data_IF_910250639738
#
_entry.id   IF_910250639738
#
_cell.length_a   1.000
_cell.length_b   1.000
_cell.length_c   1.000
_cell.angle_alpha   90.00
_cell.angle_beta   90.00
_cell.angle_gamma   90.00
#
_symmetry.space_group_name_H-M   'P 1'
#
loop_
_entity.id
_entity.type
_entity.pdbx_description
1 polymer ?
#
# COMPACT_ATOMS: atom_id res chain seq x y z
N UNK A 1 -3.85 -8.78 -11.88
CA UNK A 1 -4.26 -7.51 -12.27
C UNK A 1 -5.31 -7.21 -11.75
N UNK A 2 -6.17 -6.07 -11.34
CA UNK A 2 -7.05 -5.64 -11.53
C UNK A 2 -7.90 -5.54 -12.84
N UNK A 3 -8.97 -6.41 -13.39
CA UNK A 3 -9.72 -5.80 -14.46
C UNK A 3 -10.43 -5.01 -14.55
N UNK A 4 -11.36 -4.60 -13.93
CA UNK A 4 -12.56 -3.40 -14.11
C UNK A 4 -12.77 -2.96 -12.69
N UNK A 5 -13.34 -1.39 -12.76
CA UNK A 5 -13.73 -0.80 -11.84
C UNK A 5 -14.26 -1.52 -10.62
N UNK A 6 -15.35 -2.42 -10.77
CA UNK A 6 -15.99 -2.62 -9.66
C UNK A 6 -14.98 -4.00 -8.83
N UNK A 7 -13.92 -4.65 -9.38
CA UNK A 7 -13.02 -5.83 -8.91
C UNK A 7 -12.10 -4.11 -7.93
N UNK A 8 -11.84 -3.56 -8.25
CA UNK A 8 -11.10 -2.55 -7.67
C UNK A 8 -12.36 -2.31 -6.48
N UNK A 9 -13.38 -1.82 -6.39
CA UNK A 9 -14.18 -1.15 -5.67
C UNK A 9 -14.40 -2.50 -4.18
N UNK A 10 -14.88 -3.50 -5.10
CA UNK A 10 -14.77 -4.32 -4.28
C UNK A 10 -13.90 -5.15 -3.00
N UNK A 11 -12.25 -4.60 -3.64
CA UNK A 11 -10.86 -4.47 -2.98
C UNK A 11 -11.24 -4.10 -1.89
N UNK A 12 -11.53 -2.27 -2.15
CA UNK A 12 -11.50 -1.45 -1.36
C UNK A 12 -12.16 -1.78 -0.28
N UNK A 13 -13.52 -2.28 -0.66
CA UNK A 13 -14.37 -2.55 0.41
C UNK A 13 -13.74 -3.52 1.53
N UNK A 14 -13.13 -4.75 0.42
CA UNK A 14 -12.61 -5.83 1.37
C UNK A 14 -11.62 -5.68 2.59
N UNK A 15 -10.80 -4.25 2.18
CA UNK A 15 -9.99 -3.62 3.09
C UNK A 15 -10.67 -3.28 4.21
N UNK A 16 -11.60 -2.31 4.29
CA UNK A 16 -12.62 -1.70 4.81
C UNK A 16 -13.06 -3.04 6.52
N UNK A 17 -13.47 -3.85 5.44
CA UNK A 17 -13.84 -5.51 6.74
C UNK A 17 -12.62 -5.36 7.27
N UNK A 18 -11.93 -5.67 6.67
CA UNK A 18 -10.28 -6.18 7.04
C UNK A 18 -10.26 -4.89 8.52
N UNK A 19 -10.46 -3.74 8.34
CA UNK A 19 -10.14 -2.43 9.28
C UNK A 19 -11.07 -2.75 10.35
N UNK A 20 -12.25 -3.28 9.94
CA UNK A 20 -13.23 -3.44 11.64
C UNK A 20 -12.88 -4.80 12.23
N UNK A 21 -11.92 -5.50 11.41
CA UNK A 21 -11.86 -6.60 12.34
C UNK A 21 -9.99 -6.64 13.60
N UNK A 22 -9.28 -5.82 12.43
CA UNK A 22 -7.68 -5.62 12.98
C UNK A 22 -8.37 -4.04 14.04
N UNK A 23 -9.16 -3.51 13.44
CA UNK A 23 -9.47 -1.98 15.01
C UNK A 23 -10.18 -2.67 15.75
N UNK A 24 -11.01 -3.69 15.63
CA UNK A 24 -11.56 -4.23 17.19
C UNK A 24 -11.04 -5.38 17.98
N UNK A 25 -9.53 -6.00 17.29
CA UNK A 25 -8.73 -6.84 17.94
C UNK A 25 -7.73 -5.88 18.87
N UNK A 26 -7.36 -4.51 17.97
CA UNK A 26 -6.45 -3.80 18.67
C UNK A 26 -5.16 -4.43 18.78
N UNK A 27 -4.12 -5.23 18.14
CA UNK A 27 -3.02 -6.16 18.42
C UNK A 27 -1.88 -5.06 19.20
N UNK A 28 -1.76 -3.93 18.82
CA UNK A 28 -0.95 -2.89 19.87
C UNK A 28 -1.64 -2.47 20.80
N UNK A 29 -2.86 -1.92 21.34
CA UNK A 29 -3.48 -1.42 21.86
C UNK A 29 -3.48 0.21 21.92
N UNK A 30 -3.41 0.49 20.49
CA UNK A 30 -3.05 1.58 19.62
C UNK A 30 -4.67 2.79 19.65
N UNK A 31 -5.84 1.61 19.67
CA UNK A 31 -6.88 2.39 19.08
C UNK A 31 -7.17 3.85 20.34
N UNK A 32 -6.83 3.67 21.54
CA UNK A 32 -7.43 4.58 22.42
C UNK A 32 -6.47 5.86 22.05
N UNK A 33 -5.50 5.97 21.37
CA UNK A 33 -4.16 6.65 21.29
C UNK A 33 -4.13 7.69 20.10
N UNK A 34 -4.45 6.76 19.11
CA UNK A 34 -3.96 6.80 17.95
C UNK A 34 -5.55 7.05 16.77
N UNK A 35 -5.32 8.01 15.85
CA UNK A 35 -6.57 8.01 15.16
C UNK A 35 -6.73 6.38 13.97
N UNK A 36 -7.98 6.24 13.76
CA UNK A 36 -8.41 4.85 12.76
C UNK A 36 -7.48 4.67 11.85
N UNK A 37 -6.30 5.60 11.53
CA UNK A 37 -5.49 5.11 10.38
C UNK A 37 -4.47 4.49 10.53
N UNK A 38 -4.27 3.85 11.52
CA UNK A 38 -2.67 3.22 12.30
C UNK A 38 -2.76 2.12 11.80
N UNK A 39 -3.52 1.41 11.10
CA UNK A 39 -3.22 -0.38 10.96
C UNK A 39 -3.29 -0.18 9.46
N UNK A 40 -3.25 0.96 8.46
CA UNK A 40 -3.64 0.92 7.37
C UNK A 40 -2.77 0.63 6.70
N UNK A 41 -1.53 0.21 6.96
CA UNK A 41 -0.54 -0.33 6.40
C UNK A 41 -0.32 -1.91 6.30
N UNK A 42 -0.71 -2.19 7.11
CA UNK A 42 -0.87 -3.97 7.63
C UNK A 42 -2.10 -3.87 7.34
N UNK A 43 -3.11 -3.46 7.38
CA UNK A 43 -4.31 -3.82 6.79
C UNK A 43 -4.73 -3.81 5.33
N UNK A 44 -3.71 -3.30 4.52
CA UNK A 44 -3.55 -3.15 2.92
C UNK A 44 -2.65 -4.55 2.44
N UNK A 45 -1.93 -4.99 3.59
CA UNK A 45 -1.07 -5.98 3.11
C UNK A 45 -1.58 -7.21 3.70
N UNK A 46 -2.64 -7.49 4.41
CA UNK A 46 -3.17 -8.64 4.86
C UNK A 46 -4.36 -8.61 3.77
N UNK A 47 -5.03 -7.81 3.52
CA UNK A 47 -5.90 -8.00 2.15
C UNK A 47 -5.30 -8.25 1.19
N UNK A 48 -4.24 -7.75 0.73
CA UNK A 48 -3.67 -8.35 -0.68
C UNK A 48 -2.88 -9.72 -0.42
N UNK A 49 -2.41 -10.03 0.77
CA UNK A 49 -2.16 -11.59 1.00
C UNK A 49 -3.08 -12.57 0.85
N UNK A 50 -4.31 -12.40 1.15
CA UNK A 50 -5.67 -12.77 1.58
C UNK A 50 -6.11 -13.19 -0.09
N UNK A 51 -6.23 -11.75 -0.74
CA UNK A 51 -6.59 -11.91 -2.39
C UNK A 51 -5.74 -12.92 -3.33
N UNK A 52 -4.52 -12.94 -2.85
CA UNK A 52 -3.42 -13.43 -3.56
C UNK A 52 -3.44 -14.80 -3.61
N UNK A 53 -4.05 -15.09 -2.20
CA UNK A 53 -3.81 -16.41 -1.51
C UNK A 53 -5.17 -17.13 -1.42
N UNK A 54 -6.02 -17.43 -2.28
CA UNK A 54 -7.50 -18.04 -2.02
C UNK A 54 -7.82 -18.59 -1.07
N UNK A 55 -7.40 -19.96 -1.01
CA UNK A 55 -7.36 -21.21 -0.52
C UNK A 55 -6.66 -21.07 0.76
N UNK A 56 -6.13 -20.50 1.07
CA UNK A 56 -5.41 -20.13 2.49
C UNK A 56 -6.37 -20.90 3.65
N UNK A 57 -5.66 -21.71 4.43
CA UNK A 57 -6.42 -21.97 5.39
C UNK A 57 -6.21 -21.21 6.83
N UNK A 58 -7.01 -20.84 7.99
CA UNK A 58 -6.53 -20.04 8.84
C UNK A 58 -5.71 -20.45 9.74
N UNK A 59 -4.86 -21.76 10.22
CA UNK A 59 -3.73 -22.04 10.66
C UNK A 59 -2.64 -20.85 9.62
N UNK A 60 -2.21 -21.00 8.38
CA UNK A 60 -1.15 -20.63 7.26
C UNK A 60 -1.56 -19.00 7.97
N UNK A 61 -2.83 -18.52 7.12
CA UNK A 61 -3.66 -17.38 7.65
C UNK A 61 -2.61 -16.48 8.79
N UNK A 62 -3.32 -17.27 9.86
CA UNK A 62 -2.65 -16.85 11.26
C UNK A 62 -1.26 -16.58 11.36
N UNK A 63 -0.08 -17.19 10.69
CA UNK A 63 1.27 -17.63 10.80
C UNK A 63 1.57 -15.78 9.82
N UNK A 64 0.74 -16.11 8.83
CA UNK A 64 1.07 -14.95 8.11
C UNK A 64 1.00 -13.63 8.44
N UNK A 65 0.05 -13.01 9.29
CA UNK A 65 -0.20 -12.43 9.94
C UNK A 65 0.53 -11.92 11.07
N UNK A 66 1.35 -12.76 12.05
CA UNK A 66 2.10 -13.07 12.69
C UNK A 66 3.58 -12.13 12.18
N UNK A 67 3.69 -13.06 10.86
CA UNK A 67 4.86 -12.37 10.43
C UNK A 67 5.07 -10.85 9.80
N UNK A 68 3.38 -10.63 9.64
CA UNK A 68 3.14 -9.16 9.00
C UNK A 68 3.56 -8.24 10.47
N UNK A 69 2.63 -8.34 11.19
CA UNK A 69 2.91 -7.09 12.82
C UNK A 69 4.25 -7.40 13.12
N UNK A 70 4.82 -8.66 12.76
CA UNK A 70 6.33 -8.48 13.67
C UNK A 70 7.00 -7.81 12.13
N UNK A 71 6.87 -7.26 11.26
CA UNK A 71 7.84 -7.04 9.98
C UNK A 71 7.61 -5.40 10.73
N UNK A 72 5.93 -4.77 10.63
CA UNK A 72 6.10 -3.36 11.20
C UNK A 72 6.43 -3.36 12.25
N UNK A 73 5.88 -3.87 13.53
CA UNK A 73 6.01 -3.54 14.83
C UNK A 73 7.20 -4.39 15.88
N UNK A 74 8.07 -5.49 15.16
CA UNK A 74 9.67 -6.07 15.43
C UNK A 74 8.93 -6.83 16.84
N UNK A 75 9.54 -6.61 17.96
CA UNK A 75 9.75 -7.53 18.99
C UNK A 75 8.65 -6.71 20.22
N UNK A 76 7.93 -5.85 19.62
CA UNK A 76 6.52 -5.39 20.07
C UNK A 76 5.40 -5.63 20.31
N UNK A 77 5.48 -6.41 18.93
CA UNK A 77 4.38 -7.93 18.74
C UNK A 77 4.67 -8.86 19.13
N UNK A 78 3.05 -9.08 20.41
CA UNK A 78 3.02 -10.15 20.93
C UNK A 78 1.78 -11.01 20.94
N UNK A 79 1.42 -11.19 20.40
CA UNK A 79 0.08 -11.71 20.02
C UNK A 79 -0.12 -13.47 20.17
N UNK A 80 -0.93 -14.23 20.92
CA UNK A 80 -1.08 -15.52 20.96
C UNK A 80 -1.32 -16.15 19.67
N UNK A 81 -0.75 -17.23 19.44
CA UNK A 81 -1.34 -17.79 17.97
C UNK A 81 -3.08 -18.60 18.10
N UNK A 82 -3.19 -18.58 18.70
CA UNK A 82 -4.97 -19.01 18.91
C UNK A 82 -5.80 -17.95 18.78
N UNK A 83 -4.85 -16.68 19.08
CA UNK A 83 -5.58 -15.04 18.27
C UNK A 83 -5.16 -15.22 17.28
N UNK A 84 -4.45 -15.27 16.86
CA UNK A 84 -3.95 -15.14 15.31
C UNK A 84 -5.27 -15.50 14.81
N UNK A 85 -4.79 -17.33 14.72
CA UNK A 85 -6.11 -18.18 13.92
C UNK A 85 -7.31 -17.65 13.71
N UNK A 86 -7.83 -17.46 15.16
CA UNK A 86 -9.30 -16.54 15.33
C UNK A 86 -9.57 -15.68 14.46
N UNK A 87 -8.49 -14.45 14.14
CA UNK A 87 -8.44 -13.34 13.35
C UNK A 87 -8.48 -13.39 11.74
N UNK A 88 -7.43 -14.95 11.71
CA UNK A 88 -7.93 -14.88 10.22
C UNK A 88 -8.85 -15.88 9.69
N UNK A 89 -9.20 -16.60 10.69
CA UNK A 89 -10.94 -17.10 10.67
C UNK A 89 -12.09 -15.82 10.43
N UNK A 90 -11.98 -14.76 10.84
CA UNK A 90 -12.89 -13.84 10.69
C UNK A 90 -12.91 -13.09 9.38
N UNK A 91 -11.71 -12.73 8.56
CA UNK A 91 -10.75 -12.26 7.52
C UNK A 91 -11.32 -13.13 6.40
N UNK A 92 -11.36 -14.48 6.43
CA UNK A 92 -11.62 -15.71 5.56
C UNK A 92 -13.32 -15.91 5.45
N UNK A 93 -13.54 -15.29 6.19
CA UNK A 93 -15.10 -15.46 6.25
C UNK A 93 -15.58 -14.21 5.60
N UNK A 94 -15.16 -12.73 6.02
CA UNK A 94 -15.36 -11.92 5.23
C UNK A 94 -15.09 -11.53 3.68
N UNK A 95 -13.99 -11.83 3.37
CA UNK A 95 -13.52 -12.37 2.19
C UNK A 95 -14.46 -13.15 0.90
N UNK A 96 -15.30 -14.13 1.93
CA UNK A 96 -16.08 -14.94 1.03
C UNK A 96 -17.45 -14.18 0.22
N UNK A 97 -17.80 -12.80 0.72
CA UNK A 97 -18.34 -11.77 0.35
C UNK A 97 -18.04 -11.40 -1.20
N UNK A 98 -16.48 -11.09 -0.95
CA UNK A 98 -16.16 -10.67 -2.29
C UNK A 98 -15.71 -11.98 -3.64
N UNK A 99 -15.45 -11.36 -5.15
CA UNK A 99 -15.49 -12.47 -6.10
C UNK A 99 -13.87 -11.63 -6.62
N UNK A 100 -13.28 -11.17 -6.12
CA UNK A 100 -12.13 -10.75 -6.39
C UNK A 100 -11.27 -12.08 -7.19
N UNK A 101 -10.47 -11.38 -8.18
CA UNK A 101 -10.22 -12.91 -8.84
C UNK A 101 -8.77 -12.13 -9.45
N UNK A 102 -8.66 -10.93 -8.74
CA UNK A 102 -7.08 -10.05 -9.11
C UNK A 102 -5.98 -10.84 -8.62
N UNK A 103 -4.71 -10.25 -9.34
CA UNK A 103 -3.35 -10.38 -8.53
C UNK A 103 -3.31 -8.90 -8.60
N UNK A 104 -2.84 -8.79 -7.05
CA UNK A 104 -2.36 -7.34 -6.56
C UNK A 104 -1.17 -7.37 -5.92
N UNK A 105 0.00 -6.54 -6.09
CA UNK A 105 1.04 -6.04 -5.16
C UNK A 105 1.64 -6.47 -3.68
N UNK A 106 2.28 -7.47 -3.79
CA UNK A 106 2.26 -7.82 -1.98
C UNK A 106 3.26 -7.03 -1.56
N UNK A 107 2.98 -6.77 -0.36
CA UNK A 107 3.62 -5.81 0.58
C UNK A 107 5.26 -6.50 1.10
N UNK A 108 5.45 -7.65 0.96
CA UNK A 108 7.21 -8.42 0.51
C UNK A 108 8.47 -7.83 -0.40
N UNK A 109 6.88 -6.68 -1.20
CA UNK A 109 7.90 -6.58 -2.54
C UNK A 109 8.38 -5.03 -2.67
N UNK A 110 8.19 -4.50 -1.02
CA UNK A 110 8.94 -3.51 -0.61
C UNK A 110 10.42 -4.08 -0.02
N UNK A 111 10.48 -5.18 0.48
CA UNK A 111 11.74 -5.54 1.32
C UNK A 111 13.26 -5.58 0.45
N UNK A 112 13.05 -4.83 -0.55
CA UNK A 112 14.39 -4.61 -1.09
C UNK A 112 15.09 -3.13 -1.29
N UNK A 113 14.39 -2.73 -0.34
CA UNK A 113 15.10 -1.27 0.05
C UNK A 113 16.40 -1.36 0.80
N UNK A 114 17.05 -1.18 0.47
CA UNK A 114 18.55 -1.13 1.59
C UNK A 114 19.03 -0.07 1.53
N UNK A 115 18.75 0.52 2.90
CA UNK A 115 19.45 1.76 3.66
C UNK A 115 20.59 1.96 3.69
N UNK A 116 21.69 2.56 3.77
CA UNK A 116 23.27 2.73 4.32
C UNK A 116 23.76 3.38 5.91
N UNK A 117 22.38 4.45 5.71
CA UNK A 117 22.81 5.11 6.83
C UNK A 117 21.25 5.67 6.90
N UNK A 118 21.12 6.59 7.95
CA UNK A 118 19.97 6.99 8.56
C UNK A 118 19.85 8.78 7.58
N UNK A 119 20.64 9.28 7.34
CA UNK A 119 20.37 10.54 6.12
C UNK A 119 19.54 9.96 4.81
N UNK A 120 19.91 8.31 4.57
CA UNK A 120 19.44 7.71 3.33
C UNK A 120 17.71 7.73 3.74
N UNK A 121 17.64 7.02 5.21
CA UNK A 121 16.32 6.78 5.37
C UNK A 121 15.25 7.68 5.11
N UNK A 122 16.11 9.04 5.88
CA UNK A 122 15.33 10.48 6.23
C UNK A 122 15.25 11.35 5.04
N UNK A 123 16.14 11.17 3.95
CA UNK A 123 15.75 11.68 2.66
C UNK A 123 14.29 10.74 2.25
N UNK A 124 14.47 9.47 2.20
CA UNK A 124 13.11 8.51 1.49
C UNK A 124 11.59 8.83 2.36
N UNK A 125 12.08 8.75 3.89
CA UNK A 125 10.89 9.16 4.71
C UNK A 125 9.91 10.85 4.24
N UNK A 126 11.21 11.71 3.44
CA UNK A 126 10.44 12.75 3.55
C UNK A 126 9.76 12.59 1.41
N UNK A 127 10.74 12.18 1.35
CA UNK A 127 10.36 11.91 -0.71
C UNK A 127 8.87 11.16 -0.45
N UNK A 128 9.13 10.35 0.61
CA UNK A 128 7.75 9.25 0.31
C UNK A 128 6.52 10.00 1.10
N UNK A 129 6.76 10.86 2.23
CA UNK A 129 5.70 12.08 2.43
C UNK A 129 5.00 13.00 1.76
N UNK A 130 5.81 13.56 0.71
CA UNK A 130 5.54 14.29 -0.62
C UNK A 130 5.07 14.03 -1.93
N UNK A 131 5.66 12.90 -1.80
CA UNK A 131 5.14 11.94 -3.27
C UNK A 131 3.51 11.48 -2.86
N UNK A 132 3.47 11.15 -1.83
CA UNK A 132 1.94 10.39 -1.38
C UNK A 132 1.36 11.96 -1.47
N UNK A 133 1.15 12.85 -0.42
CA UNK A 133 0.40 13.89 -1.06
C UNK A 133 0.39 14.21 -2.58
N UNK A 134 1.13 14.59 -3.66
CA UNK A 134 1.46 14.63 -4.69
C UNK A 134 0.02 13.58 -5.56
N UNK A 135 0.34 12.42 -5.05
CA UNK A 135 -0.04 11.25 -5.85
C UNK A 135 -1.65 10.91 -5.38
N UNK A 136 -1.98 10.96 -4.06
CA UNK A 136 -3.16 11.04 -3.75
C UNK A 136 -4.15 12.30 -4.11
N UNK A 137 -3.29 13.59 -4.15
CA UNK A 137 -4.18 14.61 -4.39
C UNK A 137 -4.51 14.54 -6.37
N UNK A 138 -3.57 14.21 -7.01
CA UNK A 138 -3.86 13.81 -8.61
C UNK A 138 -4.87 12.56 -8.59
N UNK A 139 -4.83 11.57 -7.67
CA UNK A 139 -5.85 10.39 -8.00
C UNK A 139 -6.31 9.72 -9.13
N UNK A 140 -5.10 9.35 -9.89
CA UNK A 140 -5.09 8.84 -11.29
C UNK A 140 -6.59 7.68 -11.52
N UNK A 141 -6.78 7.28 -10.32
CA UNK A 141 -7.60 6.29 -10.52
C UNK A 141 -9.00 7.32 -9.79
N UNK A 142 -9.00 8.00 -9.16
CA UNK A 142 -10.66 8.79 -8.48
C UNK A 142 -11.14 7.77 -7.62
N UNK A 143 -9.88 7.61 -6.85
CA UNK A 143 -10.57 6.56 -5.49
C UNK A 143 -10.21 6.81 -4.05
N UNK A 144 -9.69 8.20 -4.45
CA UNK A 144 -9.12 8.58 -2.98
C UNK A 144 -10.14 8.98 -1.54
N UNK A 145 -11.51 9.18 -2.34
CA UNK A 145 -12.27 9.61 -1.39
C UNK A 145 -13.11 8.43 -0.68
N UNK A 146 -12.77 6.89 -1.20
CA UNK A 146 -13.37 6.12 -0.82
C UNK A 146 -12.32 4.98 -0.65
N UNK A 147 -11.24 5.09 -0.34
CA UNK A 147 -9.88 4.42 -0.55
C UNK A 147 -8.70 4.81 0.99
N UNK A 148 -8.21 3.96 1.72
CA UNK A 148 -7.24 4.31 2.58
C UNK A 148 -6.27 5.38 1.64
N UNK A 149 -5.29 5.94 2.64
CA UNK A 149 -4.55 6.94 2.42
C UNK A 149 -3.38 6.50 1.75
N UNK A 150 -2.89 5.27 1.89
CA UNK A 150 -1.74 4.64 1.52
C UNK A 150 -2.30 3.84 0.41
N UNK A 151 -3.52 3.65 -0.61
CA UNK A 151 -3.67 2.61 -1.38
C UNK A 151 -2.74 2.94 -2.88
N UNK A 152 -2.04 3.96 -2.90
CA UNK A 152 -0.96 4.34 -4.11
C UNK A 152 0.11 3.90 -3.29
N UNK A 153 0.59 3.24 -2.17
CA UNK A 153 1.90 2.76 -1.66
C UNK A 153 3.18 2.26 -2.26
N UNK A 154 2.06 0.88 -3.06
CA UNK A 154 2.80 0.69 -3.88
C UNK A 154 3.88 1.09 -5.37
N UNK A 155 2.55 2.18 -6.22
CA UNK A 155 3.45 2.77 -6.62
C UNK A 155 4.23 4.02 -6.95
N UNK A 156 3.81 4.70 -5.49
CA UNK A 156 4.85 5.30 -4.97
C UNK A 156 6.28 5.39 -4.37
N UNK A 157 6.69 4.07 -4.11
CA UNK A 157 7.32 3.05 -4.02
C UNK A 157 8.25 3.13 -5.16
N UNK A 158 7.77 2.58 -6.20
CA UNK A 158 8.17 2.36 -7.48
C UNK A 158 8.77 3.91 -8.11
N UNK A 159 7.91 4.86 -7.81
CA UNK A 159 8.42 6.35 -8.15
C UNK A 159 9.80 6.78 -7.28
N UNK A 160 10.03 6.66 -6.63
CA UNK A 160 10.78 6.89 -5.52
C UNK A 160 12.55 6.20 -6.03
N UNK A 161 12.03 4.78 -6.21
CA UNK A 161 13.35 3.87 -7.04
C UNK A 161 13.30 4.04 -8.43
N UNK A 162 12.73 4.75 -9.19
CA UNK A 162 12.85 5.30 -10.69
C UNK A 162 13.76 6.93 -10.41
N UNK A 163 12.95 7.57 -9.83
CA UNK A 163 13.36 9.37 -8.85
C UNK A 163 14.93 9.01 -8.78
N UNK A 164 14.97 8.48 -8.12
CA UNK A 164 16.66 8.26 -7.06
C UNK A 164 17.67 7.68 -8.09
N UNK A 165 17.79 7.21 -9.55
CA UNK A 165 18.64 6.88 -10.22
C UNK A 165 18.95 8.25 -11.39
N UNK A 166 18.62 9.27 -10.71
CA UNK A 166 18.85 10.64 -11.62
C UNK A 166 18.26 10.39 -12.76
N UNK A 167 16.96 10.43 -13.16
CA UNK A 167 16.23 10.03 -13.92
C UNK A 167 16.19 12.07 -14.84
N UNK A 168 15.66 12.06 -15.89
CA UNK A 168 14.93 12.98 -16.31
C UNK A 168 13.55 13.68 -16.05
N UNK A 169 12.82 14.16 -16.34
CA UNK A 169 10.97 14.81 -15.89
C UNK A 169 10.98 13.67 -17.20
N UNK A 170 11.16 13.90 -18.47
CA UNK A 170 10.08 13.09 -19.39
C UNK A 170 10.66 11.91 -19.29
N UNK A 171 11.96 11.10 -18.59
CA UNK A 171 12.08 9.60 -18.52
C UNK A 171 10.84 9.12 -17.64
N UNK A 172 10.98 9.68 -16.10
CA UNK A 172 9.88 9.70 -14.95
C UNK A 172 8.80 9.88 -15.22
N UNK A 173 8.19 10.64 -16.25
CA UNK A 173 6.72 10.80 -16.79
C UNK A 173 6.19 9.49 -17.11
N UNK A 174 7.48 9.12 -18.07
CA UNK A 174 7.18 7.49 -18.91
C UNK A 174 7.10 6.86 -17.82
N UNK A 175 8.09 6.70 -16.59
CA UNK A 175 8.08 5.48 -15.67
C UNK A 175 7.00 5.26 -15.10
N UNK A 176 6.46 6.41 -14.51
CA UNK A 176 5.02 6.77 -13.87
C UNK A 176 3.74 5.92 -14.51
N UNK A 177 3.69 6.64 -16.05
CA UNK A 177 2.89 5.74 -16.89
C UNK A 177 3.09 4.30 -16.75
N UNK A 178 3.98 3.84 -17.28
CA UNK A 178 4.39 2.31 -17.32
C UNK A 178 4.15 2.09 -15.78
N UNK A 179 4.28 2.08 -14.98
CA UNK A 179 4.20 1.59 -13.28
C UNK A 179 2.25 1.67 -13.05
N UNK A 180 1.87 2.44 -13.32
CA UNK A 180 0.11 2.48 -12.99
C UNK A 180 -0.23 1.71 -14.25
N UNK A 181 -0.04 1.69 -15.57
CA UNK A 181 -0.64 0.61 -16.33
C UNK A 181 0.03 -0.94 -16.28
N UNK A 182 1.19 -1.44 -15.60
CA UNK A 182 1.17 -2.45 -14.56
C UNK A 182 0.56 -2.58 -13.59
N UNK A 183 0.23 -1.80 -12.69
CA UNK A 183 -0.81 -1.97 -11.31
C UNK A 183 -2.10 -1.83 -11.89
N UNK A 184 -2.76 -1.20 -12.99
CA UNK A 184 -4.29 -1.09 -13.19
C UNK A 184 -4.80 -1.10 -14.62
N UNK A 185 -3.69 -1.27 -15.60
CA UNK A 185 -3.97 -1.59 -17.08
C UNK A 185 -5.45 -1.09 -17.12
N UNK A 186 -6.28 -1.79 -17.60
CA UNK A 186 -7.57 -1.18 -17.74
C UNK A 186 -8.27 0.03 -17.09
N UNK A 187 -8.04 -0.06 -16.57
CA UNK A 187 -8.73 0.92 -15.05
C UNK A 187 -7.81 2.92 -15.12
N UNK A 188 -6.68 2.72 -15.73
CA UNK A 188 -5.61 3.92 -15.76
C UNK A 188 -5.57 3.86 -17.28
N UNK A 189 -6.99 5.37 -17.38
CA UNK A 189 -7.15 6.06 -18.62
C UNK A 189 -7.04 7.85 -17.98
N UNK A 190 -5.90 7.72 -18.14
CA UNK A 190 -5.40 9.58 -17.73
C UNK A 190 -5.44 10.10 -19.19
N UNK A 191 -5.47 11.52 -19.09
CA UNK A 191 -4.84 13.02 -20.04
C UNK A 191 -3.40 12.61 -20.34
N UNK A 192 -3.52 12.71 -21.71
CA UNK A 192 -2.02 13.11 -22.03
C UNK A 192 -1.35 14.23 -21.69
N UNK A 193 -0.61 14.13 -20.58
CA UNK A 193 0.32 15.16 -20.36
C UNK A 193 0.01 15.30 -18.60
N UNK A 194 -1.09 14.87 -18.06
CA UNK A 194 -1.25 15.05 -16.80
C UNK A 194 0.04 14.25 -15.95
N UNK A 195 0.74 12.94 -16.62
CA UNK A 195 2.26 12.76 -15.97
C UNK A 195 2.96 13.57 -15.86
N UNK A 196 3.11 14.31 -16.85
CA UNK A 196 4.50 15.51 -17.26
C UNK A 196 4.44 16.33 -15.71
N UNK A 197 3.23 17.01 -15.77
CA UNK A 197 2.73 18.11 -14.65
C UNK A 197 2.85 17.60 -13.12
N UNK A 198 2.69 16.04 -12.97
CA UNK A 198 2.97 15.65 -12.08
C UNK A 198 4.41 14.99 -11.82
N UNK A 199 4.86 14.83 -12.37
CA UNK A 199 6.70 14.51 -12.10
C UNK A 199 7.17 15.78 -11.97
N UNK A 200 6.80 16.98 -12.94
CA UNK A 200 7.06 18.48 -12.43
C UNK A 200 6.99 18.59 -10.74
N UNK A 201 6.04 18.41 -10.29
CA UNK A 201 5.72 18.88 -8.95
C UNK A 201 6.68 17.86 -8.25
N UNK A 202 7.22 16.66 -8.43
CA UNK A 202 7.57 15.52 -7.51
C UNK A 202 9.27 16.06 -8.19
N UNK A 203 9.64 16.51 -9.05
CA UNK A 203 10.84 17.12 -9.11
C UNK A 203 11.33 18.14 -8.38
N UNK A 204 10.29 19.23 -8.35
CA UNK A 204 10.56 20.49 -7.20
C UNK A 204 10.13 20.08 -5.81
N UNK A 205 9.63 18.75 -5.03
CA UNK A 205 10.16 18.43 -3.55
C UNK A 205 11.40 17.93 -3.76
N UNK A 206 11.54 17.15 -4.61
CA UNK A 206 12.88 16.83 -4.83
C UNK A 206 14.33 17.37 -4.48
N UNK A 207 14.06 18.62 -5.36
CA UNK A 207 15.08 19.20 -5.59
C UNK A 207 14.95 20.31 -4.05
N UNK A 208 14.13 19.93 -3.41
CA UNK A 208 14.00 21.00 -2.38
C UNK A 208 14.71 20.39 -1.20
N UNK A 209 13.98 18.46 -1.14
CA UNK A 209 14.81 18.15 -0.12
C UNK A 209 16.60 17.43 -0.18
N UNK A 210 17.36 17.96 -1.60
CA UNK A 210 18.11 17.07 -1.71
C UNK A 210 18.91 18.46 -1.46
N UNK A 211 18.43 19.28 -1.47
CA UNK A 211 19.15 20.83 -1.06
C UNK A 211 19.96 21.13 0.22
N UNK A 212 18.87 20.44 1.53
CA UNK A 212 19.10 20.32 2.69
C UNK A 212 20.59 18.86 3.34
#
# INVERSE_FOLDING_TARGET
>A
MLKNRKELIELIEFGYDIKEIINSWDPMGLMEFCPEDEYEAEIKGLRNLVVNNRNTDKKLLGKEIRKLFRFYFSNRYNSKRDVEENIAGKIIEKSKKYKLSCTVSNYYDIENIIFKNEKEIDIYINLYTKINKIINSWDPLKIMDISFSNEYSYEINRIIEELLKNITIQNLSKEINKIFKNAYNGLYKIEKNEEIEITEKIFEEYNNISKL
#
